data_IF_276841058697
#
_entry.id   IF_276841058697
#
_cell.length_a   1.000
_cell.length_b   1.000
_cell.length_c   1.000
_cell.angle_alpha   90.00
_cell.angle_beta   90.00
_cell.angle_gamma   90.00
#
_symmetry.space_group_name_H-M   'P 1'
#
loop_
_entity.id
_entity.type
_entity.pdbx_description
1 polymer ?
#
# COMPACT_ATOMS: atom_id res chain seq x y z
N UNK A 1 35.98 36.05 29.91
CA UNK A 1 35.04 36.71 29.26
C UNK A 1 35.28 35.51 28.26
N UNK A 2 34.04 34.68 27.56
CA UNK A 2 33.43 35.35 26.04
C UNK A 2 34.30 34.82 24.81
N UNK A 3 33.94 33.88 24.21
CA UNK A 3 32.46 33.48 23.65
C UNK A 3 33.15 32.30 22.84
N UNK A 4 32.38 30.84 23.00
CA UNK A 4 32.08 30.03 22.00
C UNK A 4 31.25 29.80 21.53
N UNK A 5 30.19 30.94 20.90
CA UNK A 5 29.30 30.42 20.14
C UNK A 5 29.08 29.39 19.44
N UNK A 6 28.46 28.20 19.90
CA UNK A 6 27.84 27.11 19.35
C UNK A 6 27.08 27.18 17.76
N UNK A 7 27.62 27.71 16.81
CA UNK A 7 27.43 27.61 15.43
C UNK A 7 26.80 26.36 14.57
N UNK A 8 26.26 25.69 15.84
CA UNK A 8 25.48 24.38 14.61
C UNK A 8 24.02 23.89 15.07
N UNK A 9 23.27 25.37 15.48
CA UNK A 9 22.14 24.80 15.78
C UNK A 9 20.88 25.19 14.72
N UNK A 10 21.30 25.83 13.34
CA UNK A 10 21.08 26.03 12.48
C UNK A 10 20.69 24.87 10.82
N UNK A 11 20.92 24.53 11.01
CA UNK A 11 20.52 23.00 10.00
C UNK A 11 19.20 24.01 9.77
N UNK A 12 18.34 24.07 9.08
CA UNK A 12 16.57 24.16 8.53
C UNK A 12 16.18 22.49 8.98
N UNK A 13 15.61 22.01 9.42
CA UNK A 13 14.99 20.80 9.50
C UNK A 13 14.01 20.92 8.31
N UNK A 14 14.42 20.77 7.03
CA UNK A 14 13.70 20.17 5.94
C UNK A 14 13.29 19.08 6.37
N UNK A 15 12.09 19.60 6.78
CA UNK A 15 10.79 18.20 7.47
C UNK A 15 10.02 18.00 5.52
N UNK A 16 11.39 16.62 5.14
CA UNK A 16 10.73 16.29 3.76
C UNK A 16 9.23 15.74 4.26
N UNK A 17 8.13 16.24 3.70
CA UNK A 17 6.55 16.06 4.06
C UNK A 17 6.92 14.73 3.66
N UNK A 18 5.57 14.06 4.66
CA UNK A 18 5.54 12.37 3.98
C UNK A 18 4.66 12.33 2.71
N UNK A 19 5.32 11.98 1.76
CA UNK A 19 4.47 11.66 0.27
C UNK A 19 3.44 10.33 0.77
N UNK A 20 2.32 10.54 -0.52
CA UNK A 20 1.71 9.80 -0.51
C UNK A 20 0.92 9.72 -1.63
N UNK A 21 1.05 7.82 -2.01
CA UNK A 21 1.32 7.64 -3.70
C UNK A 21 -0.59 7.42 -3.66
N UNK A 22 -1.30 8.46 -4.83
CA UNK A 22 -2.43 8.11 -4.87
C UNK A 22 -2.35 7.11 -5.81
N UNK A 23 -2.99 6.14 -5.93
CA UNK A 23 -2.45 4.73 -7.25
C UNK A 23 -4.36 4.59 -7.35
N UNK A 24 -4.93 4.93 -9.25
CA UNK A 24 -6.15 4.86 -9.63
C UNK A 24 -6.33 3.61 -9.46
N UNK A 25 -7.53 3.17 -8.84
CA UNK A 25 -8.31 1.76 -8.35
C UNK A 25 -8.19 0.48 -9.74
N UNK A 26 -8.01 1.67 -10.86
CA UNK A 26 -8.08 0.44 -12.35
C UNK A 26 -7.30 0.50 -13.04
N UNK A 27 -5.68 1.35 -12.45
CA UNK A 27 -4.33 0.85 -12.88
C UNK A 27 -4.14 1.36 -14.15
N UNK A 28 -5.21 2.38 -14.54
CA UNK A 28 -5.47 3.32 -16.20
C UNK A 28 -4.64 4.27 -15.79
N UNK A 29 -4.06 4.84 -14.93
CA UNK A 29 -3.60 6.47 -14.98
C UNK A 29 -2.23 6.34 -14.11
N UNK A 30 -1.30 7.28 -14.00
CA UNK A 30 0.07 7.18 -13.05
C UNK A 30 -0.07 7.32 -11.85
N UNK A 31 0.52 7.41 -11.09
CA UNK A 31 0.61 6.97 -9.74
C UNK A 31 0.91 8.43 -9.45
N UNK A 32 -0.09 9.48 -8.84
CA UNK A 32 0.33 10.55 -8.41
C UNK A 32 0.80 11.03 -6.74
N UNK A 33 2.03 12.12 -7.29
CA UNK A 33 2.15 11.41 -5.28
C UNK A 33 1.87 13.10 -4.63
N UNK A 34 1.53 12.83 -3.61
CA UNK A 34 0.84 14.15 -2.68
C UNK A 34 1.54 14.27 -1.54
N UNK A 35 1.30 15.66 -0.92
CA UNK A 35 2.03 16.00 0.56
C UNK A 35 0.40 15.63 1.37
N UNK A 36 -0.64 15.72 0.58
CA UNK A 36 -1.87 15.20 2.03
C UNK A 36 -2.99 14.80 0.58
N UNK A 37 -3.65 13.91 1.38
CA UNK A 37 -4.91 13.52 0.56
C UNK A 37 -5.93 14.35 0.71
N UNK A 38 -7.09 14.53 -0.49
CA UNK A 38 -8.14 14.80 -0.01
C UNK A 38 -9.44 13.78 -0.37
N UNK A 39 -10.65 14.36 -0.10
CA UNK A 39 -12.17 13.55 0.03
C UNK A 39 -12.35 12.97 -1.22
N UNK A 40 -12.16 14.10 -2.26
CA UNK A 40 -12.32 13.78 -4.19
C UNK A 40 -11.53 12.85 -4.56
N UNK A 41 -10.31 13.10 -4.24
CA UNK A 41 -9.50 11.90 -4.48
C UNK A 41 -10.01 10.40 -3.91
N UNK A 42 -10.65 10.46 -2.95
CA UNK A 42 -11.02 8.94 -2.12
C UNK A 42 -12.33 8.65 -3.37
N UNK A 43 -13.06 9.31 -3.37
CA UNK A 43 -14.12 9.32 -3.93
C UNK A 43 -13.76 9.15 -5.85
N UNK A 44 -13.22 9.98 -6.01
CA UNK A 44 -12.57 9.52 -7.49
C UNK A 44 -11.99 8.30 -8.08
N UNK A 45 -11.88 7.12 -6.50
CA UNK A 45 -11.23 5.93 -6.85
C UNK A 45 -9.50 5.61 -6.85
N UNK A 46 -9.28 6.70 -6.39
CA UNK A 46 -7.96 6.41 -5.81
C UNK A 46 -7.62 5.76 -4.65
N UNK A 47 -6.64 4.82 -4.71
CA UNK A 47 -6.05 4.15 -3.39
C UNK A 47 -4.85 5.13 -2.71
N UNK A 48 -4.65 5.16 -1.98
CA UNK A 48 -3.57 5.68 -1.23
C UNK A 48 -2.51 4.41 -0.32
N UNK A 49 -1.41 5.35 -1.10
CA UNK A 49 -0.50 3.81 -0.33
C UNK A 49 0.79 5.15 0.22
N UNK A 50 1.41 4.93 1.25
CA UNK A 50 2.69 6.42 1.85
C UNK A 50 3.76 5.26 1.13
N UNK A 51 4.60 7.03 0.35
CA UNK A 51 5.93 6.53 -0.29
C UNK A 51 6.68 5.66 0.54
N UNK A 52 6.85 5.89 1.96
CA UNK A 52 7.73 4.88 2.73
C UNK A 52 7.10 3.52 3.14
N UNK A 53 6.11 3.54 2.20
CA UNK A 53 5.45 2.17 2.85
C UNK A 53 5.70 1.25 1.39
N UNK A 54 5.43 1.62 0.14
CA UNK A 54 5.20 1.16 -1.08
C UNK A 54 5.92 -0.21 -1.00
N UNK A 55 7.60 0.20 -0.57
CA UNK A 55 8.28 -1.76 -0.63
C UNK A 55 7.55 -2.37 -0.10
N UNK A 56 7.31 -2.47 1.26
CA UNK A 56 6.32 -3.26 1.89
C UNK A 56 5.66 -3.80 1.22
N UNK A 57 4.37 -3.12 1.58
CA UNK A 57 3.50 -3.74 0.57
C UNK A 57 3.91 -4.47 -1.08
N UNK A 58 4.64 -3.82 -1.90
CA UNK A 58 4.81 -4.39 -2.90
C UNK A 58 5.39 -5.90 -2.24
N UNK A 59 6.27 -6.10 -1.27
CA UNK A 59 6.54 -7.34 -0.48
C UNK A 59 5.45 -8.08 -0.07
N UNK A 60 4.69 -7.48 0.89
CA UNK A 60 2.96 -8.44 1.03
C UNK A 60 2.55 -8.53 -0.16
N UNK A 61 2.49 -8.15 -1.26
CA UNK A 61 1.53 -8.46 -2.46
C UNK A 61 2.36 -9.49 -2.98
N UNK A 62 3.48 -9.80 -3.11
CA UNK A 62 4.15 -10.74 -3.62
C UNK A 62 4.33 -12.44 -2.94
N UNK A 63 4.03 -11.93 -1.79
CA UNK A 63 3.84 -13.19 -0.51
C UNK A 63 2.60 -13.36 -0.70
N UNK A 64 1.78 -12.77 -0.71
CA UNK A 64 0.24 -13.44 -1.18
C UNK A 64 0.21 -14.22 -2.19
N UNK A 65 0.67 -13.52 -3.44
CA UNK A 65 1.12 -13.93 -4.34
C UNK A 65 1.64 -15.34 -4.40
N UNK A 66 2.61 -15.69 -4.13
CA UNK A 66 3.05 -17.14 -3.65
C UNK A 66 2.13 -17.84 -2.85
N UNK A 67 0.87 -17.51 -2.30
CA UNK A 67 0.55 -18.40 -1.35
C UNK A 67 -0.73 -18.43 -1.97
N UNK A 68 -1.25 -18.24 -2.94
CA UNK A 68 -2.24 -18.17 -3.90
C UNK A 68 -1.81 -19.32 -5.10
N UNK A 69 -0.49 -19.36 -5.51
CA UNK A 69 0.14 -19.54 -6.65
C UNK A 69 0.61 -21.33 -6.08
N UNK A 70 0.93 -21.63 -4.92
CA UNK A 70 1.38 -22.78 -4.45
C UNK A 70 -0.19 -23.32 -3.94
N UNK A 71 -1.41 -23.05 -3.95
CA UNK A 71 -2.28 -23.32 -3.58
C UNK A 71 -1.91 -23.46 -1.55
N UNK A 72 -1.01 -23.15 -1.31
CA UNK A 72 -0.97 -23.17 0.15
C UNK A 72 -1.85 -22.37 0.73
N UNK A 73 -2.88 -22.81 1.60
CA UNK A 73 -3.68 -21.92 2.48
C UNK A 73 -3.51 -21.41 3.07
N UNK A 74 -3.84 -19.83 3.58
CA UNK A 74 -3.81 -19.25 4.71
C UNK A 74 -4.01 -19.82 6.29
N UNK A 75 -3.24 -19.56 7.14
CA UNK A 75 -3.71 -20.47 8.18
C UNK A 75 -4.39 -20.00 8.74
N UNK A 76 -5.58 -20.81 9.97
CA UNK A 76 -6.78 -20.81 10.13
C UNK A 76 -6.56 -19.15 10.36
N UNK A 77 -5.82 -18.46 11.28
CA UNK A 77 -5.72 -17.14 11.53
C UNK A 77 -4.54 -16.03 10.68
N UNK A 78 -5.03 -15.92 9.41
CA UNK A 78 -3.94 -14.91 8.62
C UNK A 78 -3.59 -14.12 9.37
N UNK A 79 -2.73 -13.51 10.06
CA UNK A 79 -2.72 -12.29 10.75
C UNK A 79 -2.15 -11.04 9.99
N UNK A 80 -2.79 -10.18 10.19
CA UNK A 80 -3.00 -8.99 9.25
C UNK A 80 -1.40 -8.55 9.62
N UNK A 81 -1.03 -8.58 8.41
CA UNK A 81 0.54 -8.11 8.51
C UNK A 81 0.92 -6.10 7.56
N UNK A 82 1.12 -5.87 9.01
CA UNK A 82 1.39 -4.15 9.15
C UNK A 82 2.87 -3.85 8.17
N UNK A 83 2.48 -2.76 7.24
CA UNK A 83 3.57 -1.75 6.61
C UNK A 83 3.29 -0.74 6.89
N UNK A 84 3.69 0.02 8.05
CA UNK A 84 3.75 1.14 8.48
C UNK A 84 2.05 1.18 8.34
N UNK A 85 1.84 2.63 7.64
CA UNK A 85 0.38 2.67 7.68
C UNK A 85 -0.60 1.35 6.57
N UNK A 86 0.15 0.67 6.13
CA UNK A 86 -0.94 -0.26 5.43
C UNK A 86 -1.25 -1.44 5.87
N UNK A 87 -1.84 -2.01 6.04
CA UNK A 87 -2.35 -3.42 6.40
C UNK A 87 -2.72 -4.16 5.33
N UNK A 88 -3.00 -5.35 5.78
CA UNK A 88 -3.06 -6.77 4.77
C UNK A 88 -4.46 -7.08 5.26
N UNK A 89 -5.35 -7.26 5.11
CA UNK A 89 -6.80 -7.42 5.84
C UNK A 89 -6.94 -8.92 5.59
N UNK A 90 -7.52 -10.20 6.11
CA UNK A 90 -7.94 -11.21 5.44
C UNK A 90 -8.96 -11.74 5.97
N UNK A 91 -9.82 -11.64 5.05
CA UNK A 91 -11.24 -12.41 5.75
C UNK A 91 -11.65 -13.82 5.02
N UNK A 92 -11.83 -14.57 6.24
CA UNK A 92 -12.24 -15.57 5.35
C UNK A 92 -13.88 -16.50 5.53
N UNK A 93 -14.30 -16.53 4.52
CA UNK A 93 -15.45 -17.79 4.83
C UNK A 93 -15.71 -18.75 4.15
N UNK A 94 -15.81 -19.72 5.10
CA UNK A 94 -15.70 -21.66 4.63
C UNK A 94 -14.45 -21.76 4.07
N UNK A 95 -14.81 -21.77 2.82
CA UNK A 95 -13.29 -22.54 2.12
C UNK A 95 -12.19 -21.41 1.33
N UNK A 96 -13.48 -19.86 1.07
CA UNK A 96 -12.83 -19.11 0.38
C UNK A 96 -12.27 -17.63 1.58
N UNK A 97 -11.13 -17.26 0.63
CA UNK A 97 -10.57 -15.95 1.48
C UNK A 97 -10.57 -14.89 0.51
N UNK A 98 -11.11 -13.14 1.01
CA UNK A 98 -10.75 -12.41 0.37
C UNK A 98 -9.59 -11.97 0.98
N UNK A 99 -8.84 -11.10 0.19
CA UNK A 99 -7.47 -10.39 0.76
C UNK A 99 -8.16 -9.08 0.36
N UNK A 100 -7.52 -7.34 1.36
CA UNK A 100 -7.67 -6.53 0.84
C UNK A 100 -6.49 -5.65 1.61
N UNK A 101 -6.06 -4.72 0.80
CA UNK A 101 -4.70 -3.76 1.35
C UNK A 101 -5.78 -3.01 2.09
N UNK A 102 -5.96 -2.58 2.63
CA UNK A 102 -6.24 -1.21 3.56
C UNK A 102 -5.57 -0.06 4.52
N UNK A 103 -5.28 1.18 3.56
CA UNK A 103 -3.94 2.07 4.06
C UNK A 103 -4.61 3.11 4.90
N UNK A 104 -4.49 2.90 6.20
CA UNK A 104 -5.05 4.58 7.18
C UNK A 104 -4.43 6.07 6.99
N UNK A 105 -5.04 7.08 6.84
CA UNK A 105 -4.56 8.29 6.92
C UNK A 105 -4.98 9.32 7.92
N UNK A 106 -4.84 9.44 8.87
CA UNK A 106 -5.21 10.40 9.71
C UNK A 106 -6.80 10.07 10.23
N UNK A 107 -7.67 10.51 9.31
CA UNK A 107 -9.28 10.60 9.38
C UNK A 107 -9.89 9.91 8.28
N UNK A 108 -8.70 9.53 7.51
CA UNK A 108 -9.67 8.87 6.12
C UNK A 108 -8.59 7.32 5.92
N UNK A 109 -9.52 6.53 5.77
CA UNK A 109 -9.10 4.78 4.55
C UNK A 109 -9.50 4.43 3.36
N UNK A 110 -8.38 3.99 2.92
CA UNK A 110 -8.87 3.47 1.86
C UNK A 110 -8.43 1.94 1.59
N UNK A 111 -9.33 0.92 0.58
CA UNK A 111 -9.11 0.11 0.86
C UNK A 111 -8.78 -0.50 -1.14
N UNK A 112 -8.02 -1.63 -1.27
CA UNK A 112 -8.14 -2.17 -2.86
C UNK A 112 -8.14 -3.86 -2.18
N UNK A 113 -9.03 -4.09 -2.59
CA UNK A 113 -9.06 -5.87 -2.66
C UNK A 113 -8.66 -6.29 -3.93
N UNK A 114 -7.07 -7.29 -3.31
CA UNK A 114 -5.95 -7.73 -3.86
C UNK A 114 -7.28 -9.31 -4.38
N UNK A 115 -7.75 -10.05 -3.43
CA UNK A 115 -8.40 -11.46 -3.66
C UNK A 115 -9.72 -11.24 -3.99
N UNK A 116 -10.65 -11.62 -4.92
CA UNK A 116 -11.92 -11.33 -4.63
C UNK A 116 -12.25 -12.86 -4.69
N UNK A 117 -13.01 -13.06 -3.68
CA UNK A 117 -13.51 -14.97 -3.60
C UNK A 117 -14.39 -15.27 -4.34
N UNK A 118 -14.86 -14.62 -5.16
CA UNK A 118 -15.87 -14.53 -6.42
C UNK A 118 -15.23 -14.90 -7.75
N UNK A 119 -13.84 -14.99 -7.69
CA UNK A 119 -12.79 -14.98 -9.13
C UNK A 119 -12.08 -16.02 -8.73
N UNK A 120 -11.95 -16.47 -9.90
CA UNK A 120 -10.58 -17.79 -10.44
C UNK A 120 -9.32 -17.30 -9.17
N UNK A 121 -8.55 -18.34 -8.96
CA UNK A 121 -7.45 -18.51 -8.48
C UNK A 121 -6.74 -17.58 -9.42
N UNK A 122 -6.82 -17.84 -11.01
CA UNK A 122 -6.27 -17.31 -11.95
C UNK A 122 -6.08 -15.89 -12.49
N UNK A 123 -7.89 -14.99 -12.57
CA UNK A 123 -8.19 -14.05 -12.64
C UNK A 123 -7.53 -13.09 -11.02
N UNK A 124 -7.71 -13.67 -10.33
CA UNK A 124 -6.99 -12.78 -8.89
C UNK A 124 -5.20 -13.01 -9.30
N UNK A 125 -4.72 -13.96 -9.48
CA UNK A 125 -3.10 -13.79 -9.58
C UNK A 125 -3.31 -12.78 -10.87
N UNK A 126 -3.60 -12.76 -12.01
CA UNK A 126 -3.76 -12.07 -12.74
C UNK A 126 -3.69 -10.43 -12.40
N UNK A 127 -4.60 -9.87 -11.65
CA UNK A 127 -4.96 -8.94 -10.81
C UNK A 127 -3.90 -8.30 -10.07
N UNK A 128 -3.44 -9.31 -9.47
CA UNK A 128 -2.28 -9.22 -8.47
C UNK A 128 -1.10 -8.68 -8.87
N UNK A 129 -0.76 -9.64 -10.02
CA UNK A 129 0.46 -9.41 -11.41
C UNK A 129 0.71 -8.18 -11.99
N UNK A 130 -0.78 -7.19 -12.84
CA UNK A 130 -1.04 -6.25 -12.97
C UNK A 130 -0.43 -5.01 -11.84
N UNK A 131 -0.95 -5.26 -10.48
CA UNK A 131 -1.10 -4.19 -9.72
C UNK A 131 0.76 -4.14 -9.30
N UNK A 132 1.31 -5.33 -8.84
CA UNK A 132 2.39 -5.07 -8.48
C UNK A 132 3.52 -4.68 -9.79
N UNK A 133 2.96 -4.69 -11.54
CA UNK A 133 3.87 -4.08 -12.29
C UNK A 133 3.53 -2.33 -12.22
N UNK A 134 2.56 -2.53 -12.49
CA UNK A 134 1.98 -1.09 -11.88
C UNK A 134 2.68 -0.13 -10.88
N UNK A 135 3.08 -0.76 -9.68
CA UNK A 135 3.58 -0.40 -8.22
C UNK A 135 5.08 -0.17 -8.87
N UNK A 136 6.12 -1.11 -9.41
CA UNK A 136 7.08 -1.51 -9.87
C UNK A 136 7.55 -0.13 -10.90
N UNK A 137 6.78 -0.57 -11.69
CA UNK A 137 6.98 0.42 -12.82
C UNK A 137 7.40 2.12 -12.63
N UNK A 138 6.37 2.65 -11.42
CA UNK A 138 6.45 4.06 -10.98
C UNK A 138 7.78 4.28 -9.73
N UNK A 139 8.46 2.95 -9.33
CA UNK A 139 9.64 3.23 -8.85
C UNK A 139 11.10 4.02 -9.77
N UNK A 140 10.95 3.52 -11.19
CA UNK A 140 12.11 3.96 -12.07
C UNK A 140 11.69 5.31 -12.53
N UNK A 141 10.48 5.82 -12.42
CA UNK A 141 10.46 7.32 -12.58
C UNK A 141 10.96 8.74 -11.65
#
# INVERSE_FOLDING_TARGET
MKYAILLSMLLPAIGFGQKIALIDRHLSKPILYVEAVDYNQIQKGYFLIYEKDISGVINGIVSIRSLISSKKRFSANPKNFVTGNTYFSYFKKGKEYEVAIDTKSNMMGSFFTLVDPAKSDAENLQKIDRLLDYLKASKSS
#
